data_IF_090645612197
#
_entry.id   IF_090645612197
#
_cell.length_a   1.000
_cell.length_b   1.000
_cell.length_c   1.000
_cell.angle_alpha   90.00
_cell.angle_beta   90.00
_cell.angle_gamma   90.00
#
_symmetry.space_group_name_H-M   'P 1'
#
loop_
_entity.id
_entity.type
_entity.pdbx_description
1 polymer ?
#
# COMPACT_ATOMS: atom_id res chain seq x y z
N UNK A 1 -8.46 22.70 -26.14
CA UNK A 1 -7.95 21.29 -25.15
C UNK A 1 -9.22 20.50 -24.90
N UNK A 2 -9.75 19.42 -25.36
CA UNK A 2 -11.04 18.47 -25.41
C UNK A 2 -10.07 17.87 -24.09
N UNK A 3 -11.34 18.33 -23.06
CA UNK A 3 -11.72 17.03 -22.01
C UNK A 3 -12.30 16.37 -22.42
N UNK A 4 -11.73 14.46 -22.78
CA UNK A 4 -12.61 13.26 -23.26
C UNK A 4 -13.45 12.87 -21.49
N UNK A 5 -14.81 13.48 -21.64
CA UNK A 5 -15.81 13.31 -21.15
C UNK A 5 -15.95 10.98 -20.73
N UNK A 6 -15.64 10.90 -19.84
CA UNK A 6 -15.50 9.52 -19.65
C UNK A 6 -17.26 9.03 -18.72
N UNK A 7 -17.89 8.48 -19.09
CA UNK A 7 -19.46 7.74 -18.48
C UNK A 7 -19.03 6.23 -17.90
N UNK A 8 -19.47 6.50 -16.73
CA UNK A 8 -19.41 5.37 -15.63
C UNK A 8 -20.34 4.57 -16.19
N UNK A 9 -20.17 3.34 -16.76
CA UNK A 9 -21.48 2.38 -17.03
C UNK A 9 -21.87 1.68 -16.08
N UNK A 10 -23.45 1.46 -16.03
CA UNK A 10 -24.21 1.04 -15.27
C UNK A 10 -23.68 -0.26 -14.09
N UNK A 11 -23.16 -1.08 -14.96
CA UNK A 11 -22.76 -2.39 -14.08
C UNK A 11 -20.90 -1.92 -12.74
N UNK A 12 -20.80 -0.62 -12.83
CA UNK A 12 -19.88 -0.22 -12.04
C UNK A 12 -20.25 -0.41 -10.44
N UNK A 13 -20.18 -1.02 -9.69
CA UNK A 13 -20.96 -1.09 -7.95
C UNK A 13 -21.07 0.91 -7.51
N UNK A 14 -21.75 0.49 -7.04
CA UNK A 14 -22.17 1.86 -6.28
C UNK A 14 -20.83 1.66 -5.20
N UNK A 15 -20.15 2.90 -5.27
CA UNK A 15 -19.03 2.80 -4.01
C UNK A 15 -19.56 3.22 -2.29
N UNK A 16 -20.26 2.55 -1.90
CA UNK A 16 -20.92 2.70 -0.81
C UNK A 16 -19.60 2.67 0.42
N UNK A 17 -18.76 3.58 0.01
CA UNK A 17 -17.63 4.26 1.21
C UNK A 17 -18.66 4.52 2.17
N UNK A 18 -19.11 4.53 3.11
CA UNK A 18 -18.75 5.31 3.80
C UNK A 18 -17.80 6.25 4.22
N UNK A 19 -18.16 7.56 4.45
CA UNK A 19 -16.78 8.27 5.04
C UNK A 19 -16.72 7.41 6.82
N UNK A 20 -17.30 6.67 7.15
CA UNK A 20 -17.09 6.61 8.76
C UNK A 20 -16.07 5.02 8.39
N UNK A 21 -15.82 4.75 6.88
CA UNK A 21 -14.74 3.34 7.00
C UNK A 21 -13.57 4.33 6.76
N UNK A 22 -13.10 4.92 7.98
CA UNK A 22 -12.07 5.47 8.12
C UNK A 22 -11.11 4.59 8.55
N UNK A 23 -9.96 5.77 7.71
CA UNK A 23 -8.53 4.52 7.65
C UNK A 23 -8.20 3.55 9.01
N UNK A 24 -8.42 2.46 8.56
CA UNK A 24 -8.43 1.33 9.44
C UNK A 24 -6.97 1.71 9.82
N UNK A 25 -6.16 1.91 10.91
CA UNK A 25 -5.03 1.71 10.87
C UNK A 25 -4.73 0.38 10.56
N UNK A 26 -3.88 0.72 9.40
CA UNK A 26 -2.86 -0.58 8.67
C UNK A 26 -2.88 -2.29 9.77
N UNK A 27 -3.90 -2.58 9.62
CA UNK A 27 -3.73 -3.78 10.19
C UNK A 27 -2.15 -4.39 10.45
N UNK A 28 -1.97 -4.39 11.52
CA UNK A 28 -0.15 -4.59 11.76
C UNK A 28 0.79 -5.58 10.98
N UNK A 29 0.69 -5.24 10.06
CA UNK A 29 1.87 -5.56 8.79
C UNK A 29 3.20 -6.01 9.58
N UNK A 30 3.47 -7.53 9.05
CA UNK A 30 4.79 -7.46 9.86
C UNK A 30 5.76 -7.02 9.74
N UNK A 31 7.05 -7.08 10.02
CA UNK A 31 7.97 -6.15 9.75
C UNK A 31 8.76 -6.72 7.68
N UNK A 32 8.41 -8.11 7.12
CA UNK A 32 8.97 -8.16 5.93
C UNK A 32 7.65 -7.94 5.43
N UNK A 33 6.14 -7.76 5.68
CA UNK A 33 5.00 -7.48 5.00
C UNK A 33 5.08 -5.66 4.67
N UNK A 34 5.59 -4.91 5.94
CA UNK A 34 5.91 -3.56 5.94
C UNK A 34 7.02 -3.40 4.61
N UNK A 35 7.83 -4.06 4.98
CA UNK A 35 8.83 -3.90 3.43
C UNK A 35 8.50 -4.04 2.46
N UNK A 36 8.02 -4.90 2.29
CA UNK A 36 7.00 -4.95 0.50
C UNK A 36 6.02 -4.01 0.39
N UNK A 37 5.49 -3.83 1.23
CA UNK A 37 4.67 -2.79 1.08
C UNK A 37 4.69 -1.25 0.83
N UNK A 38 6.13 -0.90 1.59
CA UNK A 38 6.91 0.42 1.22
C UNK A 38 7.41 0.13 -0.10
N UNK A 39 7.92 -0.27 -0.74
CA UNK A 39 8.29 -0.72 -2.04
C UNK A 39 7.33 -0.63 -2.93
N UNK A 40 5.74 -0.96 -2.96
CA UNK A 40 4.36 -1.16 -3.66
C UNK A 40 4.45 0.37 -3.94
N UNK A 41 4.62 1.29 -2.81
CA UNK A 41 5.02 2.57 -3.20
C UNK A 41 5.43 3.38 -4.57
N UNK A 42 6.24 2.55 -4.89
CA UNK A 42 7.21 2.63 -6.40
C UNK A 42 6.43 2.47 -7.83
N UNK A 43 5.29 1.72 -7.42
CA UNK A 43 4.66 0.92 -8.34
C UNK A 43 5.61 -0.30 -8.96
N UNK A 44 6.55 -0.27 -8.47
CA UNK A 44 7.43 -1.73 -8.72
C UNK A 44 6.75 -3.19 -8.87
N UNK A 45 6.89 -3.65 -10.39
CA UNK A 45 5.86 -5.14 -9.88
C UNK A 45 6.84 -6.14 -9.60
N UNK A 46 5.83 -7.03 -9.26
CA UNK A 46 6.22 -8.48 -7.99
C UNK A 46 8.00 -8.90 -8.81
N UNK A 47 8.46 -9.04 -9.88
CA UNK A 47 9.69 -9.33 -10.19
C UNK A 47 10.63 -8.26 -9.77
N UNK A 48 10.09 -7.42 -9.98
CA UNK A 48 10.87 -5.80 -9.49
C UNK A 48 11.37 -5.95 -8.15
N UNK A 49 10.42 -6.05 -7.43
CA UNK A 49 10.62 -6.25 -6.05
C UNK A 49 11.17 -7.50 -4.99
N UNK A 50 10.96 -8.58 -5.98
CA UNK A 50 11.77 -9.97 -6.04
C UNK A 50 13.28 -9.46 -5.61
N UNK A 51 13.85 -8.95 -6.66
CA UNK A 51 14.97 -8.76 -7.05
C UNK A 51 15.42 -7.34 -6.08
N UNK A 52 14.55 -6.72 -5.59
CA UNK A 52 15.08 -5.35 -4.51
C UNK A 52 15.12 -6.08 -3.32
N UNK A 53 14.35 -7.18 -2.86
CA UNK A 53 14.34 -7.74 -1.23
C UNK A 53 15.12 -8.50 -1.47
N UNK A 54 15.84 -9.03 -2.28
CA UNK A 54 16.13 -10.59 -2.21
C UNK A 54 15.28 -11.62 -1.99
N UNK A 55 14.33 -11.75 -2.41
CA UNK A 55 13.02 -12.83 -2.32
C UNK A 55 12.72 -13.57 -3.72
N UNK A 56 11.64 -14.60 -3.72
CA UNK A 56 11.30 -15.41 -4.76
C UNK A 56 10.01 -14.74 -5.05
N UNK A 57 9.61 -14.68 -6.63
CA UNK A 57 8.32 -13.89 -6.98
C UNK A 57 7.63 -14.53 -6.09
N UNK A 58 7.43 -15.73 -5.88
CA UNK A 58 6.10 -16.43 -5.21
C UNK A 58 5.79 -15.98 -3.89
N UNK A 59 7.30 -15.74 -3.02
CA UNK A 59 7.11 -15.05 -1.72
C UNK A 59 6.24 -13.61 -1.59
N UNK A 60 7.01 -12.52 -2.84
CA UNK A 60 6.37 -11.67 -2.99
C UNK A 60 5.09 -11.66 -2.92
N UNK A 61 4.48 -12.33 -4.22
CA UNK A 61 2.79 -12.34 -4.08
C UNK A 61 2.37 -13.55 -3.73
N UNK A 62 3.06 -13.85 -2.13
CA UNK A 62 2.37 -14.27 -1.23
C UNK A 62 1.91 -13.42 -0.26
N UNK A 63 2.88 -12.21 0.22
CA UNK A 63 3.24 -11.41 0.96
C UNK A 63 2.54 -9.92 0.17
N UNK A 64 2.22 -9.61 -1.02
CA UNK A 64 1.19 -9.18 -0.92
C UNK A 64 -0.04 -9.41 -1.44
N UNK A 65 -0.76 -10.89 -1.51
CA UNK A 65 -1.45 -11.65 -1.26
C UNK A 65 -1.82 -10.95 0.40
N UNK A 66 -1.32 -11.45 1.50
CA UNK A 66 -1.23 -11.13 2.82
C UNK A 66 -1.44 -9.72 2.94
N UNK A 67 -0.82 -8.56 2.36
CA UNK A 67 -1.04 -7.40 3.02
C UNK A 67 -2.06 -6.77 2.17
N UNK A 68 -3.29 -7.24 1.00
CA UNK A 68 -3.89 -7.04 0.47
C UNK A 68 -5.08 -7.50 0.96
N UNK A 69 -5.13 -8.56 2.10
CA UNK A 69 -6.21 -9.23 2.89
C UNK A 69 -5.93 -8.58 4.13
N UNK A 70 -5.18 -8.03 4.93
CA UNK A 70 -5.00 -7.36 5.69
C UNK A 70 -5.66 -6.17 6.28
N UNK A 71 -5.51 -5.55 4.51
CA UNK A 71 -5.59 -4.10 4.28
C UNK A 71 -7.63 -3.81 4.08
N UNK A 72 -7.75 -4.97 3.61
CA UNK A 72 -9.27 -4.71 3.84
C UNK A 72 -9.85 -5.92 2.63
N UNK A 73 -8.85 -6.46 1.50
CA UNK A 73 -8.83 -6.90 0.24
C UNK A 73 -8.45 -5.74 -0.75
N UNK A 74 -8.09 -4.49 -0.89
CA UNK A 74 -8.14 -3.72 -2.05
C UNK A 74 -7.08 -4.41 -2.92
N UNK A 75 -7.11 -3.61 -4.00
CA UNK A 75 -6.49 -3.51 -4.95
C UNK A 75 -5.32 -3.19 -5.12
N UNK A 76 -4.55 -3.65 -6.08
CA UNK A 76 -3.14 -3.02 -6.41
C UNK A 76 -2.59 -1.44 -6.48
N UNK A 77 -3.59 -1.20 -7.17
CA UNK A 77 -3.21 0.62 -7.09
C UNK A 77 -3.63 1.01 -5.46
N UNK A 78 -4.66 0.22 -4.93
CA UNK A 78 -5.02 1.25 -3.62
C UNK A 78 -3.60 1.41 -2.71
N UNK A 79 -3.18 -0.25 -2.55
CA UNK A 79 -2.21 -0.53 -2.08
C UNK A 79 -0.67 0.48 -2.43
N UNK A 80 -0.62 0.53 -3.33
CA UNK A 80 0.18 1.54 -3.99
C UNK A 80 0.28 2.67 -3.20
N UNK A 81 -0.75 3.40 -3.46
CA UNK A 81 -1.66 4.60 -2.94
C UNK A 81 -1.41 4.42 -1.63
N UNK A 82 -2.00 3.46 -0.92
CA UNK A 82 -2.08 3.50 0.74
C UNK A 82 -0.40 3.76 0.80
N UNK A 83 0.89 3.13 0.30
CA UNK A 83 2.12 2.56 0.62
C UNK A 83 2.61 4.36 0.20
N UNK A 84 2.19 5.04 -0.73
CA UNK A 84 2.72 6.46 -1.27
C UNK A 84 2.04 7.37 -0.18
N UNK A 85 0.97 7.15 0.37
CA UNK A 85 0.46 8.31 1.01
C UNK A 85 1.27 7.99 2.27
N UNK A 86 1.71 6.65 2.88
CA UNK A 86 2.10 6.48 3.83
C UNK A 86 3.89 6.67 4.23
N UNK A 87 4.58 7.13 3.19
CA UNK A 87 5.55 7.77 3.01
C UNK A 87 5.28 9.20 3.12
N UNK A 88 4.76 9.80 2.95
CA UNK A 88 4.24 11.51 2.54
C UNK A 88 4.23 11.66 4.45
N UNK A 89 3.38 10.93 5.05
CA UNK A 89 2.94 11.36 6.68
C UNK A 89 4.12 11.90 7.05
N UNK A 90 4.51 13.03 7.44
CA UNK A 90 5.39 13.52 8.09
C UNK A 90 5.91 12.86 9.58
N UNK A 91 4.66 12.42 10.71
CA UNK A 91 4.40 12.65 11.48
C UNK A 91 4.83 10.68 11.85
N UNK A 92 5.49 9.95 11.42
CA UNK A 92 6.64 9.16 10.73
C UNK A 92 7.77 9.45 10.30
N UNK A 93 8.14 10.92 10.35
CA UNK A 93 9.28 11.20 9.93
C UNK A 93 10.02 11.84 11.44
N UNK A 94 9.61 11.78 12.40
CA UNK A 94 10.15 12.08 13.33
C UNK A 94 10.82 11.17 14.52
N UNK A 95 11.25 9.87 13.65
CA UNK A 95 11.62 9.05 14.45
C UNK A 95 13.35 8.71 14.63
N UNK A 96 14.25 9.70 14.02
CA UNK A 96 14.97 9.78 14.20
C UNK A 96 15.58 10.35 15.61
N UNK A 97 16.20 9.27 16.03
CA UNK A 97 17.69 9.53 16.87
C UNK A 97 16.98 9.71 18.38
N UNK A 98 17.17 8.79 19.39
CA UNK A 98 17.14 8.22 20.43
C UNK A 98 18.31 7.70 20.95
N UNK A 99 19.57 9.06 20.85
CA UNK A 99 20.89 9.26 21.34
C UNK A 99 20.57 8.34 23.03
N UNK A 100 21.34 7.58 23.37
CA UNK A 100 21.13 6.60 24.50
C UNK A 100 21.92 7.70 25.31
N UNK A 101 21.65 8.04 26.46
CA UNK A 101 22.50 8.51 27.49
C UNK A 101 23.58 7.66 28.57
N UNK A 102 24.89 8.42 28.48
CA UNK A 102 25.69 7.58 29.42
C UNK A 102 25.80 8.17 30.86
#
# INVERSE_FOLDING_TARGET
>A
MRVVSFSVPAWFPAYDASPADGVRPPAQLTDQESAVFLCLATGASNAELAAELQLSVSTVKFHVGNIRTKLGGISRLQACLLAALAREDPRLSDGGVAAGPR
#
